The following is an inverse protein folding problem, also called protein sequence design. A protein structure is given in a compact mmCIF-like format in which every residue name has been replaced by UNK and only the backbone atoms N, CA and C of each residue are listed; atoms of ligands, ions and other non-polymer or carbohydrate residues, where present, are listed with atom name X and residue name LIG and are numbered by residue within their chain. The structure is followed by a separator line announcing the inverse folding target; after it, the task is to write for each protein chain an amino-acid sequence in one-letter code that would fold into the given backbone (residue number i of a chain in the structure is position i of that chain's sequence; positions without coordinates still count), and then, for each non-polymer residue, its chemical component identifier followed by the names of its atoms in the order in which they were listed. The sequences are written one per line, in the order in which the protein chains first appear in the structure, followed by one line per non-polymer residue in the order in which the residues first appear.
data_IF_495030917370
#
_entry.id   IF_495030917370
#
_cell.length_a   1.000
_cell.length_b   1.000
_cell.length_c   1.000
_cell.angle_alpha   90.00
_cell.angle_beta   90.00
_cell.angle_gamma   90.00
#
_symmetry.space_group_name_H-M   'P 1'
#
loop_
_entity.id
_entity.type
_entity.pdbx_description
1 polymer ?
#
# COMPACT_ATOMS: atom_id res chain seq x y z
N UNK A 1 64.91 -55.37 -19.32
CA UNK A 1 63.33 -54.53 -19.12
C UNK A 1 63.75 -52.82 -18.34
N UNK A 2 63.21 -52.00 -19.13
CA UNK A 2 63.58 -50.76 -18.86
C UNK A 2 64.08 -49.96 -17.78
N UNK A 3 65.51 -49.42 -18.23
CA UNK A 3 65.56 -47.89 -17.90
C UNK A 3 64.67 -47.19 -17.21
N UNK A 4 64.78 -46.28 -16.28
CA UNK A 4 65.37 -45.03 -16.22
C UNK A 4 65.32 -44.36 -14.64
N UNK A 5 66.54 -43.59 -14.63
CA UNK A 5 66.90 -42.69 -12.99
C UNK A 5 66.08 -41.26 -13.38
N UNK A 6 65.90 -41.24 -11.87
CA UNK A 6 66.12 -39.44 -11.71
C UNK A 6 65.85 -38.51 -12.02
N UNK A 7 65.12 -37.29 -11.76
CA UNK A 7 65.30 -35.83 -11.30
C UNK A 7 64.70 -35.73 -9.92
N UNK A 8 65.52 -34.90 -9.37
CA UNK A 8 65.08 -33.91 -8.07
C UNK A 8 65.18 -32.15 -8.14
N UNK A 9 64.36 -31.22 -8.02
CA UNK A 9 64.28 -30.76 -6.49
C UNK A 9 63.36 -29.56 -7.03
N UNK A 10 62.12 -29.43 -6.18
CA UNK A 10 61.37 -27.96 -6.10
C UNK A 10 60.25 -28.06 -5.14
N UNK A 11 60.64 -27.48 -4.13
CA UNK A 11 60.04 -26.62 -3.06
C UNK A 11 59.88 -24.82 -3.33
N UNK A 12 59.80 -23.76 -3.21
CA UNK A 12 58.45 -23.81 -2.10
C UNK A 12 57.37 -23.12 -2.68
N UNK A 13 55.92 -22.93 -2.16
CA UNK A 13 55.37 -21.66 -1.88
C UNK A 13 53.78 -21.36 -0.88
N UNK A 14 53.96 -20.61 0.14
CA UNK A 14 52.60 -20.25 0.64
C UNK A 14 52.38 -19.24 0.03
N UNK A 15 50.86 -19.17 -0.38
CA UNK A 15 49.84 -18.31 -0.46
C UNK A 15 48.80 -18.97 -0.88
N UNK A 16 47.65 -18.60 -0.39
CA UNK A 16 46.90 -17.55 -0.44
C UNK A 16 45.95 -17.95 1.04
N UNK A 17 45.40 -17.06 1.97
CA UNK A 17 43.82 -16.50 2.33
C UNK A 17 43.11 -16.73 0.75
N UNK A 18 41.68 -16.90 1.34
CA UNK A 18 40.35 -16.58 0.70
C UNK A 18 39.74 -17.57 -0.55
N UNK A 19 38.89 -18.49 0.35
CA UNK A 19 37.80 -18.53 0.00
C UNK A 19 36.94 -18.77 1.33
N UNK A 20 36.13 -17.79 1.88
CA UNK A 20 35.06 -17.76 2.29
C UNK A 20 33.93 -18.01 1.86
N UNK A 21 33.89 -19.99 2.09
CA UNK A 21 32.70 -20.85 1.88
C UNK A 21 31.02 -20.20 2.32
N UNK A 22 31.35 -18.88 3.00
CA UNK A 22 29.92 -18.72 2.63
C UNK A 22 29.67 -18.60 1.33
N UNK A 23 28.57 -19.20 0.74
CA UNK A 23 27.71 -19.28 -0.21
C UNK A 23 26.97 -17.86 0.22
N UNK A 24 26.63 -17.25 -0.74
CA UNK A 24 25.73 -16.10 0.12
C UNK A 24 24.44 -17.19 -0.80
N UNK A 25 23.67 -16.95 -0.16
CA UNK A 25 22.32 -17.71 -0.56
C UNK A 25 21.65 -16.56 -1.74
N UNK A 26 22.07 -16.69 -2.75
CA UNK A 26 21.16 -16.07 -4.30
C UNK A 26 19.33 -16.10 -3.80
N UNK A 27 19.42 -15.79 -2.71
CA UNK A 27 17.90 -15.39 -2.39
C UNK A 27 17.47 -14.16 -3.58
N UNK A 28 16.17 -15.12 -4.63
CA UNK A 28 15.59 -14.46 -5.36
C UNK A 28 15.23 -12.93 -4.29
N UNK A 29 15.61 -12.27 -4.32
CA UNK A 29 16.01 -10.58 -4.05
C UNK A 29 14.22 -10.37 -3.61
N UNK A 30 13.75 -10.57 -2.95
CA UNK A 30 11.82 -9.87 -2.90
C UNK A 30 12.13 -8.44 -2.62
N UNK A 31 11.63 -7.96 -3.32
CA UNK A 31 11.84 -6.40 -3.81
C UNK A 31 11.67 -5.70 -2.63
N UNK A 32 11.63 -5.53 -1.81
CA UNK A 32 10.84 -4.72 -0.25
C UNK A 32 10.97 -3.71 0.09
N UNK A 33 12.25 -3.26 -0.84
CA UNK A 33 12.35 -1.79 -1.05
C UNK A 33 11.37 -1.09 -2.17
N UNK A 34 11.73 -1.10 -3.46
CA UNK A 34 10.93 -1.33 -4.40
C UNK A 34 9.28 -0.83 -3.93
N UNK A 35 8.91 -1.96 -3.57
CA UNK A 35 7.62 -2.76 -3.13
C UNK A 35 7.15 -1.41 -1.97
N UNK A 36 7.55 -1.18 -0.89
CA UNK A 36 7.19 -0.06 0.04
C UNK A 36 6.88 1.37 -0.71
N UNK A 37 8.14 1.00 -1.41
CA UNK A 37 8.03 3.04 -2.19
C UNK A 37 6.91 3.06 -3.40
N UNK A 38 7.00 2.01 -4.06
CA UNK A 38 5.27 1.99 -4.87
C UNK A 38 4.03 1.93 -3.65
N UNK A 39 4.25 0.84 -2.88
CA UNK A 39 3.18 1.10 -1.88
C UNK A 39 2.95 2.65 -0.95
N UNK A 40 3.76 3.60 -0.58
CA UNK A 40 3.64 4.80 -0.37
C UNK A 40 3.04 5.41 -1.35
N UNK A 41 3.84 5.53 -2.24
CA UNK A 41 3.44 6.27 -3.85
C UNK A 41 1.70 5.81 -4.25
N UNK A 42 1.23 4.99 -4.34
CA UNK A 42 -0.03 4.61 -4.98
C UNK A 42 -0.95 5.02 -3.36
N UNK A 43 -0.60 5.08 -1.96
CA UNK A 43 -1.35 5.66 -1.31
C UNK A 43 -1.48 7.19 -1.65
N UNK A 44 -0.40 7.34 -1.62
CA UNK A 44 -0.17 9.30 -1.70
C UNK A 44 -0.96 10.10 -3.19
N UNK A 45 -1.48 8.99 -4.08
CA UNK A 45 -1.57 9.51 -5.27
C UNK A 45 -2.87 8.93 -5.26
N UNK A 46 -3.71 7.81 -4.36
CA UNK A 46 -4.52 7.46 -4.10
C UNK A 46 -5.57 8.84 -3.25
N UNK A 47 -4.53 9.17 -2.31
CA UNK A 47 -5.75 10.27 -1.37
C UNK A 47 -5.28 11.70 -2.12
N UNK A 48 -4.62 11.99 -3.13
CA UNK A 48 -4.40 13.21 -3.77
C UNK A 48 -5.72 13.17 -4.91
N UNK A 49 -5.67 12.37 -5.69
CA UNK A 49 -6.80 11.45 -6.39
C UNK A 49 -8.34 11.69 -5.88
N UNK A 50 -8.32 11.27 -4.65
CA UNK A 50 -9.47 11.78 -3.88
C UNK A 50 -9.73 12.84 -4.05
N UNK A 51 -8.92 13.89 -3.46
CA UNK A 51 -9.04 15.37 -3.12
C UNK A 51 -9.39 16.04 -4.23
N UNK A 52 -8.91 15.66 -5.12
CA UNK A 52 -9.23 16.76 -6.48
C UNK A 52 -10.15 16.26 -6.98
N UNK A 53 -11.23 15.24 -6.51
CA UNK A 53 -12.47 14.91 -6.87
C UNK A 53 -13.31 15.68 -6.05
N UNK A 54 -13.01 15.30 -4.84
CA UNK A 54 -14.10 15.89 -3.64
C UNK A 54 -14.01 17.11 -3.34
N UNK A 55 -13.12 17.65 -3.63
CA UNK A 55 -12.42 19.42 -2.59
C UNK A 55 -13.17 20.33 -3.72
N UNK A 56 -13.54 19.51 -4.83
CA UNK A 56 -14.79 20.96 -5.69
C UNK A 56 -16.27 21.12 -4.99
N UNK A 57 -16.32 19.97 -4.71
CA UNK A 57 -18.09 19.56 -3.79
C UNK A 57 -17.66 19.82 -2.21
N UNK A 58 -17.23 19.94 -1.71
CA UNK A 58 -17.25 20.22 -0.38
C UNK A 58 -17.94 22.02 -0.20
N UNK A 59 -17.57 22.74 -1.34
CA UNK A 59 -17.92 24.22 -0.84
C UNK A 59 -19.29 24.69 -1.01
N UNK A 60 -20.11 23.68 -1.82
CA UNK A 60 -21.89 23.94 -2.07
C UNK A 60 -22.57 23.45 -1.17
N UNK A 61 -22.41 22.19 -0.51
CA UNK A 61 -23.41 21.06 0.03
C UNK A 61 -23.07 20.36 0.97
N UNK A 62 -23.90 19.61 1.99
CA UNK A 62 -25.02 19.85 3.20
C UNK A 62 -23.97 20.33 4.44
N UNK A 63 -22.82 19.69 4.54
CA UNK A 63 -21.26 19.66 5.35
C UNK A 63 -21.70 20.51 6.24
N UNK A 64 -22.09 22.12 6.55
CA UNK A 64 -22.25 23.30 6.89
C UNK A 64 -23.03 22.72 8.30
N UNK A 65 -24.02 21.49 8.09
CA UNK A 65 -24.48 20.87 9.61
C UNK A 65 -23.69 20.21 10.36
N UNK A 66 -22.31 19.65 10.04
CA UNK A 66 -21.72 19.12 10.35
C UNK A 66 -20.53 19.83 11.07
N UNK A 67 -20.11 20.93 10.57
CA UNK A 67 -19.46 22.22 11.22
C UNK A 67 -20.07 22.89 12.43
N UNK A 68 -21.25 22.84 12.23
CA UNK A 68 -22.43 23.26 13.36
C UNK A 68 -22.23 22.45 14.47
N UNK A 69 -22.37 21.33 14.20
CA UNK A 69 -22.22 20.45 15.50
C UNK A 69 -20.89 20.09 16.40
N UNK A 70 -19.57 20.41 15.80
CA UNK A 70 -18.65 20.14 16.10
C UNK A 70 -18.27 21.37 16.64
N UNK A 71 -18.32 22.68 16.49
CA UNK A 71 -17.80 23.81 16.83
C UNK A 71 -16.83 24.33 16.45
N UNK A 72 -16.12 23.45 15.14
CA UNK A 72 -14.91 24.21 14.67
C UNK A 72 -15.01 23.54 13.54
N UNK A 73 -14.70 23.94 12.46
CA UNK A 73 -14.23 23.67 11.18
C UNK A 73 -13.98 22.45 10.78
N UNK A 74 -14.18 21.51 10.13
CA UNK A 74 -13.07 20.32 9.63
C UNK A 74 -12.37 20.96 8.72
N UNK A 75 -10.90 20.39 8.84
CA UNK A 75 -10.23 21.22 7.62
C UNK A 75 -10.67 20.25 6.23
N UNK A 76 -10.77 20.31 6.07
CA UNK A 76 -10.87 20.04 3.91
C UNK A 76 -10.46 18.61 3.89
N UNK A 77 -8.96 18.56 4.42
CA UNK A 77 -8.37 17.27 4.50
C UNK A 77 -9.04 16.28 4.77
N UNK A 78 -8.85 16.28 6.17
CA UNK A 78 -10.03 15.22 7.13
C UNK A 78 -11.21 14.50 6.36
N UNK A 79 -11.48 15.53 5.67
CA UNK A 79 -13.45 15.15 5.36
C UNK A 79 -12.82 14.33 3.89
N UNK A 80 -11.81 14.64 2.92
CA UNK A 80 -11.17 13.77 2.20
C UNK A 80 -10.65 12.63 2.74
N UNK A 81 -10.36 13.23 3.56
CA UNK A 81 -9.77 11.15 4.28
C UNK A 81 -10.74 10.19 4.35
N UNK A 82 -11.38 10.90 5.55
CA UNK A 82 -12.64 10.10 5.82
C UNK A 82 -13.41 9.48 4.32
N UNK A 83 -13.31 10.20 3.39
CA UNK A 83 -13.89 9.26 1.89
C UNK A 83 -12.82 8.39 1.10
N UNK A 84 -11.15 8.94 1.41
CA UNK A 84 -10.64 7.96 0.92
C UNK A 84 -10.55 6.71 1.91
N UNK A 85 -10.71 6.62 3.02
CA UNK A 85 -10.61 5.07 3.75
C UNK A 85 -12.37 4.82 3.49
N UNK A 86 -12.88 5.14 3.14
CA UNK A 86 -14.73 4.53 2.81
C UNK A 86 -14.49 3.76 1.66
N UNK A 87 -13.53 4.57 0.54
CA UNK A 87 -12.58 3.80 -0.84
C UNK A 87 -12.81 2.65 -0.33
N UNK A 88 -12.04 2.12 0.71
CA UNK A 88 -11.85 1.08 1.27
C UNK A 88 -12.92 0.13 2.20
N UNK A 89 -13.57 0.60 1.73
CA UNK A 89 -14.70 -0.02 2.72
C UNK A 89 -14.93 0.06 4.57
N UNK A 90 -14.18 1.24 4.34
CA UNK A 90 -13.93 1.75 6.11
C UNK A 90 -14.94 2.59 6.41
N UNK A 91 -15.76 2.35 7.22
CA UNK A 91 -16.44 3.43 7.94
C UNK A 91 -16.04 4.40 8.99
N UNK A 92 -16.62 5.74 8.88
CA UNK A 92 -16.18 6.68 9.77
C UNK A 92 -17.20 6.92 11.03
N UNK A 93 -16.35 7.02 12.21
CA UNK A 93 -16.89 6.36 13.51
C UNK A 93 -16.65 8.41 14.53
N UNK A 94 -17.84 8.16 14.81
CA UNK A 94 -18.20 9.94 15.50
C UNK A 94 -18.29 9.15 16.93
N UNK A 95 -17.70 9.56 18.11
CA UNK A 95 -18.26 9.60 19.35
C UNK A 95 -18.50 10.41 20.19
N UNK A 96 -19.20 10.91 21.19
CA UNK A 96 -19.57 11.85 22.04
C UNK A 96 -20.18 12.71 21.35
N UNK A 97 -20.60 12.92 20.11
CA UNK A 97 -21.36 14.15 19.06
C UNK A 97 -23.03 13.95 19.64
N UNK A 98 -23.47 15.11 20.60
CA UNK A 98 -25.33 14.97 21.31
C UNK A 98 -25.87 14.97 20.41
N UNK A 99 -25.83 15.48 19.08
CA UNK A 99 -26.64 15.70 18.03
C UNK A 99 -26.74 14.41 16.82
N UNK A 100 -25.65 13.40 17.42
CA UNK A 100 -25.31 12.38 15.77
C UNK A 100 -25.98 11.02 16.49
N UNK A 101 -26.18 10.70 17.89
CA UNK A 101 -26.50 9.95 18.34
C UNK A 101 -25.42 8.43 18.41
N UNK A 102 -24.33 8.35 18.28
CA UNK A 102 -23.24 7.16 18.15
C UNK A 102 -23.43 6.38 16.74
N UNK A 103 -24.02 6.95 15.65
CA UNK A 103 -24.15 6.54 14.35
C UNK A 103 -22.71 5.74 13.27
N UNK A 104 -22.81 4.71 13.05
CA UNK A 104 -21.29 4.88 12.15
C UNK A 104 -22.30 5.41 10.78
N UNK A 105 -21.23 5.75 9.59
CA UNK A 105 -21.87 6.61 8.57
C UNK A 105 -20.33 6.07 7.26
N UNK A 106 -21.75 5.54 6.06
CA UNK A 106 -20.65 5.36 5.25
C UNK A 106 -20.91 6.81 4.28
N UNK A 107 -19.64 7.63 3.68
CA UNK A 107 -20.45 8.77 3.17
C UNK A 107 -20.01 8.77 1.29
N UNK A 108 -19.94 7.24 0.72
CA UNK A 108 -20.24 7.03 -0.80
C UNK A 108 -21.26 6.21 -0.99
N UNK A 109 -22.11 6.22 -1.66
CA UNK A 109 -22.58 5.64 -2.24
C UNK A 109 -24.36 5.86 -1.87
N UNK A 110 -24.54 6.53 -0.89
CA UNK A 110 -25.72 6.53 -0.81
C UNK A 110 -26.97 8.14 -1.35
N UNK A 111 -27.92 8.50 -0.98
CA UNK A 111 -28.62 9.46 -1.96
C UNK A 111 -27.60 10.90 -1.78
N UNK A 112 -26.78 10.88 -1.07
CA UNK A 112 -26.29 12.30 -0.32
C UNK A 112 -24.78 12.04 -0.83
N UNK A 113 -24.48 10.54 -1.78
CA UNK A 113 -23.13 10.56 -1.19
C UNK A 113 -21.87 10.38 -2.77
N UNK A 114 -20.50 10.08 -2.73
CA UNK A 114 -20.03 10.54 -3.40
C UNK A 114 -20.15 9.66 -4.99
N UNK A 115 -19.19 10.12 -5.69
CA UNK A 115 -19.59 8.62 -7.43
C UNK A 115 -18.85 7.93 -7.14
N UNK A 116 -19.46 6.61 -7.70
CA UNK A 116 -18.89 5.35 -7.49
C UNK A 116 -17.68 5.38 -8.12
N UNK A 117 -16.79 6.44 -9.00
CA UNK A 117 -15.26 6.32 -9.33
C UNK A 117 -14.80 6.11 -8.37
N UNK A 118 -14.95 7.21 -6.83
CA UNK A 118 -13.66 6.68 -5.79
C UNK A 118 -13.45 5.43 -5.13
N UNK A 119 -14.35 4.30 -5.39
CA UNK A 119 -14.29 2.96 -5.46
C UNK A 119 -13.20 2.24 -5.94
N UNK A 120 -13.25 2.90 -7.12
CA UNK A 120 -12.07 2.28 -8.22
C UNK A 120 -10.71 2.96 -8.01
N UNK A 121 -10.25 4.13 -7.82
CA UNK A 121 -9.20 4.76 -7.34
C UNK A 121 -8.44 3.83 -6.49
N UNK A 122 -8.42 3.63 -5.32
CA UNK A 122 -7.55 2.63 -4.87
C UNK A 122 -7.59 1.33 -5.55
N UNK A 123 -8.35 0.23 -6.02
CA UNK A 123 -8.08 -0.65 -6.63
C UNK A 123 -7.02 -0.53 -8.32
N UNK A 124 -7.77 0.46 -8.70
CA UNK A 124 -6.77 0.63 -10.12
C UNK A 124 -5.27 1.02 -9.80
N UNK A 125 -5.15 1.67 -8.59
CA UNK A 125 -3.51 1.96 -8.15
C UNK A 125 -2.75 1.29 -7.29
N UNK A 126 -3.50 0.28 -6.56
CA UNK A 126 -2.85 -1.04 -6.13
C UNK A 126 -2.45 -2.23 -7.36
N UNK A 127 -3.44 -2.71 -8.11
CA UNK A 127 -3.34 -3.46 -9.26
C UNK A 127 -2.12 -2.78 -10.13
N UNK A 128 -1.89 -1.35 -10.40
CA UNK A 128 -0.72 -0.82 -11.36
C UNK A 128 0.34 -1.08 -10.45
N UNK A 129 0.73 -0.39 -9.31
CA UNK A 129 1.44 -0.93 -8.76
C UNK A 129 1.84 -2.14 -8.45
N UNK A 130 1.36 -3.13 -8.37
CA UNK A 130 1.61 -4.26 -7.92
C UNK A 130 1.91 -5.27 -9.26
N UNK A 131 1.37 -5.00 -10.73
CA UNK A 131 1.97 -5.22 -11.43
C UNK A 131 3.05 -4.34 -12.09
N UNK A 132 3.62 -3.23 -12.19
CA UNK A 132 4.94 -2.47 -11.82
C UNK A 132 6.06 -3.45 -11.21
N UNK A 133 5.96 -3.71 -9.76
CA UNK A 133 6.51 -4.44 -9.44
C UNK A 133 6.51 -5.91 -9.70
N UNK A 134 6.01 -6.47 -10.18
CA UNK A 134 6.13 -7.74 -10.83
C UNK A 134 6.78 -7.96 -12.02
N UNK A 135 6.75 -6.58 -13.03
CA UNK A 135 7.31 -6.28 -14.30
C UNK A 135 8.57 -6.13 -13.77
N UNK A 136 8.90 -4.96 -12.72
CA UNK A 136 10.58 -4.73 -12.24
C UNK A 136 11.23 -6.30 -12.06
N UNK A 137 10.55 -6.93 -11.57
CA UNK A 137 11.36 -8.43 -11.42
C UNK A 137 11.13 -8.90 -12.46
N UNK A 138 11.18 -8.82 -13.54
CA UNK A 138 10.72 -9.90 -14.44
C UNK A 138 9.81 -11.34 -14.35
N UNK A 139 9.10 -11.08 -13.34
CA UNK A 139 7.88 -12.37 -12.96
C UNK A 139 7.22 -13.19 -14.18
N UNK A 140 8.02 -14.12 -14.28
CA UNK A 140 7.08 -15.25 -15.68
C UNK A 140 6.53 -15.93 -15.00
N UNK A 141 6.08 -16.65 -13.95
CA UNK A 141 5.03 -17.12 -13.17
C UNK A 141 4.12 -16.19 -12.34
N UNK A 142 2.94 -16.16 -12.64
CA UNK A 142 1.83 -15.88 -11.48
C UNK A 142 2.17 -15.77 -9.56
N UNK A 143 2.89 -16.98 -9.87
CA UNK A 143 2.97 -16.69 -7.96
C UNK A 143 4.07 -16.29 -7.42
N UNK A 144 5.39 -16.24 -8.60
CA UNK A 144 6.37 -14.89 -8.33
C UNK A 144 5.72 -13.65 -8.59
N UNK A 145 4.93 -13.11 -9.48
CA UNK A 145 4.45 -11.73 -9.57
C UNK A 145 3.95 -11.52 -8.21
N UNK A 146 3.01 -12.36 -7.98
CA UNK A 146 2.30 -11.64 -6.74
C UNK A 146 2.92 -11.70 -5.42
N UNK A 147 3.76 -12.88 -5.20
CA UNK A 147 4.93 -12.38 -4.15
C UNK A 147 5.35 -10.79 -4.32
N UNK A 148 5.74 -10.34 -5.44
CA UNK A 148 6.25 -9.40 -6.20
C UNK A 148 5.50 -8.25 -5.50
N UNK A 149 4.36 -8.51 -5.83
CA UNK A 149 2.96 -7.58 -5.77
C UNK A 149 2.93 -7.37 -4.74
N UNK A 150 2.77 -8.16 -3.32
CA UNK A 150 2.69 -8.12 -2.26
C UNK A 150 3.31 -7.32 -1.04
N UNK A 151 4.40 -7.15 -1.73
CA UNK A 151 5.40 -5.87 -1.08
C UNK A 151 5.18 -4.83 -1.09
N UNK A 152 3.98 -4.42 -1.47
CA UNK A 152 3.67 -2.99 -2.03
C UNK A 152 2.37 -2.35 -0.64
N UNK A 153 2.17 -4.01 0.26
CA UNK A 153 1.31 -3.71 1.47
C UNK A 153 2.48 -2.85 2.40
N UNK A 154 3.75 -2.84 2.47
CA UNK A 154 4.58 -2.69 3.71
C UNK A 154 4.06 -0.86 3.41
N UNK A 155 4.33 -0.57 2.51
CA UNK A 155 4.77 1.07 2.16
C UNK A 155 2.79 1.26 2.35
N UNK A 156 2.27 0.65 1.86
CA UNK A 156 0.72 1.18 1.77
C UNK A 156 0.24 1.10 3.32
N UNK A 157 0.60 0.34 4.01
CA UNK A 157 0.14 0.01 5.11
C UNK A 157 0.77 0.95 5.93
N UNK A 158 1.99 1.42 6.43
CA UNK A 158 2.65 2.46 7.40
C UNK A 158 1.68 3.63 6.97
N UNK A 159 1.49 4.12 6.05
CA UNK A 159 0.57 5.08 5.64
C UNK A 159 -1.15 4.97 5.86
N UNK A 160 -1.70 4.09 5.78
CA UNK A 160 -2.76 3.45 6.21
C UNK A 160 -2.91 3.73 7.70
N UNK A 161 -1.98 3.52 8.70
CA UNK A 161 -1.65 3.73 10.30
C UNK A 161 -1.91 5.02 10.42
N UNK A 162 -0.82 6.13 9.58
CA UNK A 162 -0.48 7.32 9.55
C UNK A 162 -1.51 8.04 9.38
N UNK A 163 -2.39 7.96 8.25
CA UNK A 163 -4.06 8.60 7.75
C UNK A 163 -4.71 8.65 9.23
N UNK A 164 -4.84 7.43 9.67
CA UNK A 164 -5.96 7.36 10.63
C UNK A 164 -5.86 8.43 11.61
N UNK A 165 -4.75 8.75 11.99
CA UNK A 165 -4.34 9.78 12.92
C UNK A 165 -4.22 11.33 12.28
N UNK A 166 -4.03 11.55 11.04
CA UNK A 166 -3.84 12.36 10.43
C UNK A 166 -5.45 13.08 10.25
N UNK A 167 -6.38 11.91 10.12
CA UNK A 167 -7.79 12.45 9.91
C UNK A 167 -8.66 12.17 11.20
N UNK A 168 -7.98 12.41 12.23
CA UNK A 168 -8.53 12.43 13.02
C UNK A 168 -8.89 13.52 13.77
N UNK A 169 -10.29 14.05 13.84
CA UNK A 169 -11.14 15.20 14.51
C UNK A 169 -10.91 14.79 15.78
N UNK A 170 -11.10 15.70 16.86
CA UNK A 170 -11.20 15.63 18.31
C UNK A 170 -11.38 17.03 18.87
N UNK A 171 -13.04 17.42 19.51
CA UNK A 171 -13.41 18.81 19.99
C UNK A 171 -13.98 18.46 21.43
N UNK A 172 -13.39 18.88 22.57
CA UNK A 172 -14.57 19.37 23.26
C UNK A 172 -14.56 17.68 24.15
N UNK A 173 -14.39 16.37 23.50
CA UNK A 173 -14.39 15.48 23.72
C UNK A 173 -15.13 14.84 23.17
N UNK A 174 -15.53 14.95 21.76
CA UNK A 174 -15.93 14.41 20.99
C UNK A 174 -14.85 14.30 20.04
N UNK A 175 -15.27 13.40 19.18
CA UNK A 175 -14.26 12.93 17.80
C UNK A 175 -14.77 12.18 16.72
N UNK A 176 -14.40 12.28 15.78
CA UNK A 176 -15.07 11.90 14.46
C UNK A 176 -13.53 11.48 13.65
N UNK A 177 -13.67 10.09 13.39
CA UNK A 177 -12.42 9.65 12.83
C UNK A 177 -12.69 8.24 11.23
N UNK A 178 -12.03 8.00 10.90
CA UNK A 178 -12.30 6.40 10.37
C UNK A 178 -12.21 5.16 11.73
N UNK A 179 -12.52 4.10 11.23
CA UNK A 179 -12.66 3.00 11.79
C UNK A 179 -10.86 2.50 12.09
N UNK A 180 -10.33 2.60 13.16
CA UNK A 180 -8.68 2.25 13.11
C UNK A 180 -8.69 0.83 12.83
N UNK A 181 -9.89 -0.09 13.54
CA UNK A 181 -9.73 -1.57 13.49
C UNK A 181 -9.60 -1.91 12.04
N UNK A 182 -10.97 -1.43 11.33
CA UNK A 182 -11.31 -1.75 10.00
C UNK A 182 -10.07 -1.12 9.18
N UNK A 183 -9.21 0.18 9.48
CA UNK A 183 -8.58 0.45 8.93
C UNK A 183 -7.43 0.45 8.30
N UNK A 184 -6.79 -0.15 9.50
CA UNK A 184 -5.35 -1.35 9.15
C UNK A 184 -5.89 -2.91 8.96
N UNK A 185 -6.94 -3.20 8.89
CA UNK A 185 -7.16 -4.49 8.27
C UNK A 185 -7.70 -4.32 6.91
N UNK A 186 -8.57 -3.81 6.65
CA UNK A 186 -9.43 -3.35 5.34
C UNK A 186 -7.96 -2.68 4.04
N UNK A 187 -8.26 -0.94 4.64
CA UNK A 187 -7.27 -0.23 4.00
C UNK A 187 -5.63 -0.62 3.79
N UNK A 188 -5.42 -0.60 5.44
CA UNK A 188 -3.66 -1.11 5.27
C UNK A 188 -3.27 -2.81 4.71
N UNK A 189 -4.20 -3.56 5.05
CA UNK A 189 -3.63 -5.00 4.42
C UNK A 189 -4.95 -5.83 3.48
N UNK A 190 -5.86 -5.73 3.49
CA UNK A 190 -6.53 -6.76 2.71
C UNK A 190 -6.80 -5.87 1.26
N UNK A 191 -7.02 -4.67 1.19
CA UNK A 191 -6.74 -4.00 -0.19
C UNK A 191 -5.73 -4.16 -0.67
N UNK A 192 -4.47 -3.59 0.01
CA UNK A 192 -2.90 -3.86 -1.25
C UNK A 192 -2.65 -5.57 -1.14
N UNK A 193 -3.03 -6.41 -0.60
CA UNK A 193 -2.77 -7.74 -0.56
C UNK A 193 -3.65 -8.06 -1.50
N UNK A 194 -5.07 -7.89 -1.87
CA UNK A 194 -5.38 -8.59 -3.00
C UNK A 194 -5.44 -8.12 -4.26
N UNK A 195 -5.31 -6.57 -4.14
CA UNK A 195 -5.21 -5.87 -5.23
C UNK A 195 -3.56 -5.63 -5.71
N UNK A 196 -2.77 -5.69 -4.81
CA UNK A 196 -1.40 -5.15 -5.94
C UNK A 196 -0.99 -6.87 -5.76
N UNK A 197 -1.01 -8.12 -5.06
CA UNK A 197 -0.90 -9.01 -5.56
C UNK A 197 -1.62 -9.45 -6.68
N UNK A 198 -2.94 -8.99 -6.64
CA UNK A 198 -3.23 -9.50 -8.28
C UNK A 198 -2.44 -9.05 -9.70
N UNK A 199 -2.32 -8.00 -9.26
CA UNK A 199 -1.49 -7.16 -10.11
C UNK A 199 -0.21 -7.75 -10.86
N UNK A 200 0.29 -7.79 -9.50
CA UNK A 200 1.60 -8.73 -9.50
C UNK A 200 1.36 -9.89 -10.53
N UNK A 201 0.55 -10.97 -9.58
CA UNK A 201 0.22 -12.18 -10.60
C UNK A 201 0.14 -11.56 -12.27
N UNK A 202 -1.14 -10.80 -12.70
CA UNK A 202 -1.10 -10.04 -13.80
C UNK A 202 0.29 -10.15 -14.25
N UNK A 203 1.49 -9.79 -13.99
CA UNK A 203 2.76 -9.05 -14.20
C UNK A 203 2.90 -10.38 -15.55
N UNK A 204 2.89 -11.28 -15.24
CA UNK A 204 3.35 -12.76 -15.86
C UNK A 204 2.99 -12.62 -17.05
N UNK A 205 1.28 -12.45 -17.01
CA UNK A 205 0.63 -12.84 -18.60
C UNK A 205 1.68 -12.17 -19.67
N UNK A 206 2.10 -11.10 -19.40
CA UNK A 206 2.47 -9.61 -20.46
C UNK A 206 3.79 -10.28 -20.79
N UNK A 207 4.64 -11.23 -20.08
CA UNK A 207 5.97 -11.62 -20.07
C UNK A 207 5.72 -12.59 -21.21
N UNK A 208 5.20 -13.57 -20.50
CA UNK A 208 4.95 -14.79 -21.82
C UNK A 208 4.45 -14.69 -23.19
N UNK A 209 3.98 -13.48 -23.76
CA UNK A 209 3.89 -13.15 -24.91
C UNK A 209 5.01 -12.81 -25.72
N UNK A 210 6.42 -12.61 -25.00
CA UNK A 210 7.59 -12.16 -25.58
C UNK A 210 8.84 -13.30 -25.82
N UNK A 211 8.22 -14.31 -24.93
CA UNK A 211 9.45 -15.63 -25.48
C UNK A 211 8.71 -16.32 -27.07
#
# INVERSE_FOLDING_TARGET
MSNSETTIPGEPENGTDDADGTGTVDKSEIPLVEGAAAGLLAWIVGYVATYLVVAPGVRDSPLNQIIQALDGEPATYEMVGWVFYNAHFVNTVFRDIPIVGGHTTSYIGGEEGFTVILYVIPVVLLLLAGLAIGRYQGASDPTDGAIAGVTVLVGYLVLSIVGLFVFEISVGGASAAPDRLAGVALAGIVYPLVFAGAGGAASALLEGDRS
#
